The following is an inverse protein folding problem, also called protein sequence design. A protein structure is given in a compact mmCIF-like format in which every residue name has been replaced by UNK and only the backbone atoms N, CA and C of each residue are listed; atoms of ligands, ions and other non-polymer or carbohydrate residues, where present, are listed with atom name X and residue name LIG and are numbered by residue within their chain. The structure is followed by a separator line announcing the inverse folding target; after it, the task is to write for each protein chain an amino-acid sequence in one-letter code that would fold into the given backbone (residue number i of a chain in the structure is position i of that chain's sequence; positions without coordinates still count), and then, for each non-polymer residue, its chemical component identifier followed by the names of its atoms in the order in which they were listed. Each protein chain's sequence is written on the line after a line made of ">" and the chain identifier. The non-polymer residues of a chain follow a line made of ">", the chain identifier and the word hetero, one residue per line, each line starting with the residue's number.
data_IF_876772785287
#
_entry.id   IF_876772785287
#
_cell.length_a   1.000
_cell.length_b   1.000
_cell.length_c   1.000
_cell.angle_alpha   90.00
_cell.angle_beta   90.00
_cell.angle_gamma   90.00
#
_symmetry.space_group_name_H-M   'P 1'
#
loop_
_entity.id
_entity.type
_entity.pdbx_description
1 polymer ?
#
# COMPACT_ATOMS: atom_id res chain seq x y z
N UNK A 1 -50.72 -56.48 8.91
CA UNK A 1 -51.64 -56.96 8.15
C UNK A 1 -52.23 -55.39 7.50
N UNK A 2 -52.25 -55.43 6.28
CA UNK A 2 -52.91 -55.96 5.29
C UNK A 2 -52.58 -54.92 4.05
N UNK A 3 -51.49 -54.94 3.16
CA UNK A 3 -52.00 -55.13 1.94
C UNK A 3 -52.85 -54.44 0.96
N UNK A 4 -52.63 -53.80 -0.35
CA UNK A 4 -53.19 -53.98 -1.54
C UNK A 4 -53.42 -52.88 -2.02
N UNK A 5 -52.60 -52.50 -3.15
CA UNK A 5 -53.39 -51.40 -4.21
C UNK A 5 -52.22 -51.18 -5.25
N UNK A 6 -52.12 -52.13 -5.64
CA UNK A 6 -51.20 -51.66 -7.10
C UNK A 6 -52.40 -51.76 -8.22
N UNK A 7 -52.34 -50.00 -8.95
CA UNK A 7 -52.80 -49.75 -10.52
C UNK A 7 -51.38 -49.84 -11.41
N UNK A 8 -51.31 -50.27 -12.07
CA UNK A 8 -50.28 -50.33 -13.21
C UNK A 8 -50.81 -49.91 -14.62
N UNK A 9 -50.32 -48.84 -14.75
CA UNK A 9 -51.38 -48.45 -15.92
C UNK A 9 -49.67 -47.76 -16.72
N UNK A 10 -49.39 -49.00 -18.26
CA UNK A 10 -48.37 -49.21 -18.74
C UNK A 10 -48.43 -47.90 -19.78
N UNK A 11 -47.46 -47.12 -19.49
CA UNK A 11 -47.27 -45.77 -21.31
C UNK A 11 -46.74 -46.76 -21.94
N UNK A 12 -46.14 -47.29 -23.00
CA UNK A 12 -44.74 -47.61 -23.79
C UNK A 12 -44.63 -46.15 -24.35
N UNK A 13 -43.93 -45.30 -24.02
CA UNK A 13 -43.67 -44.40 -24.57
C UNK A 13 -41.87 -44.67 -25.36
N UNK A 14 -42.27 -44.44 -26.87
CA UNK A 14 -40.64 -44.88 -27.17
C UNK A 14 -39.61 -43.88 -26.84
N UNK A 15 -38.74 -44.34 -26.27
CA UNK A 15 -37.79 -43.24 -26.13
C UNK A 15 -36.51 -44.23 -27.34
N UNK A 16 -36.27 -43.41 -28.26
CA UNK A 16 -35.55 -43.23 -29.49
C UNK A 16 -34.32 -43.26 -28.53
N UNK A 17 -33.55 -44.44 -27.73
CA UNK A 17 -32.26 -44.09 -27.57
C UNK A 17 -30.77 -43.32 -28.40
N UNK A 18 -30.59 -41.75 -28.26
CA UNK A 18 -29.53 -41.71 -29.26
C UNK A 18 -28.13 -41.82 -28.20
N UNK A 19 -28.10 -43.04 -28.85
CA UNK A 19 -26.50 -43.71 -28.00
C UNK A 19 -25.43 -42.62 -28.99
N UNK A 20 -25.11 -41.32 -28.09
CA UNK A 20 -24.13 -40.47 -28.67
C UNK A 20 -22.57 -41.31 -28.18
N UNK A 21 -21.89 -41.90 -29.29
CA UNK A 21 -20.66 -42.32 -28.86
C UNK A 21 -19.87 -41.19 -27.94
N UNK A 22 -19.43 -42.15 -26.99
CA UNK A 22 -18.33 -40.92 -26.05
C UNK A 22 -16.94 -40.58 -26.86
N UNK A 23 -17.23 -39.08 -27.38
CA UNK A 23 -16.32 -38.57 -27.84
C UNK A 23 -14.90 -38.85 -27.18
N UNK A 24 -13.47 -39.96 -27.26
CA UNK A 24 -12.85 -39.62 -26.32
C UNK A 24 -12.23 -38.26 -26.73
N UNK A 25 -11.93 -37.46 -25.55
CA UNK A 25 -11.18 -36.22 -25.97
C UNK A 25 -9.88 -36.84 -26.37
N UNK A 26 -9.38 -36.10 -27.37
CA UNK A 26 -7.89 -36.50 -27.83
C UNK A 26 -7.04 -34.95 -27.31
N UNK A 27 -6.32 -35.85 -25.96
CA UNK A 27 -5.45 -35.19 -25.01
C UNK A 27 -4.45 -35.21 -26.01
N UNK A 28 -4.42 -33.79 -26.86
CA UNK A 28 -3.15 -33.79 -28.01
C UNK A 28 -1.89 -33.35 -27.10
N UNK A 29 -1.28 -34.11 -26.66
CA UNK A 29 -0.01 -33.74 -25.73
C UNK A 29 1.03 -32.44 -26.93
N UNK A 30 1.60 -31.38 -25.68
CA UNK A 30 2.53 -30.80 -26.57
C UNK A 30 3.50 -30.66 -27.21
N UNK A 31 3.89 -30.36 -28.71
CA UNK A 31 5.27 -30.81 -29.54
C UNK A 31 6.82 -30.11 -28.71
N UNK A 32 7.54 -30.77 -29.52
CA UNK A 32 8.87 -30.08 -28.69
C UNK A 32 9.34 -29.04 -29.44
N UNK A 33 8.70 -29.05 -30.75
CA UNK A 33 8.50 -27.67 -31.51
C UNK A 33 7.77 -26.85 -30.59
N UNK A 34 6.98 -26.71 -30.28
CA UNK A 34 5.65 -26.03 -29.28
C UNK A 34 6.71 -25.50 -28.06
N UNK A 35 7.38 -26.35 -27.57
CA UNK A 35 7.66 -25.88 -26.12
C UNK A 35 8.73 -25.03 -26.41
N UNK A 36 9.55 -25.28 -27.84
CA UNK A 36 10.88 -24.64 -27.59
C UNK A 36 10.45 -22.69 -28.07
N UNK A 37 8.95 -22.89 -29.07
CA UNK A 37 8.58 -21.92 -29.26
C UNK A 37 8.00 -20.79 -28.50
N UNK A 38 7.40 -21.63 -27.59
CA UNK A 38 7.10 -21.05 -26.06
C UNK A 38 8.18 -20.21 -25.21
N UNK A 39 9.21 -21.21 -24.95
CA UNK A 39 10.32 -20.73 -24.42
C UNK A 39 11.12 -19.38 -24.91
N UNK A 40 11.21 -19.67 -26.21
CA UNK A 40 11.70 -18.28 -26.72
C UNK A 40 11.21 -16.70 -26.64
N UNK A 41 9.42 -17.43 -26.45
CA UNK A 41 8.82 -16.19 -26.51
C UNK A 41 9.22 -15.59 -24.83
N UNK A 42 9.16 -16.07 -24.14
CA UNK A 42 8.96 -16.04 -22.73
C UNK A 42 9.96 -15.17 -22.15
N UNK A 43 11.66 -15.69 -23.44
CA UNK A 43 12.84 -15.37 -22.99
C UNK A 43 12.95 -13.62 -23.90
N UNK A 44 12.06 -13.65 -24.79
CA UNK A 44 12.02 -12.14 -25.27
C UNK A 44 11.61 -11.23 -24.20
N UNK A 45 10.27 -11.72 -23.85
CA UNK A 45 9.30 -10.76 -23.03
C UNK A 45 10.13 -10.28 -21.84
N UNK A 46 11.13 -11.82 -21.12
CA UNK A 46 11.45 -11.32 -19.87
C UNK A 46 12.70 -10.40 -20.15
N UNK A 47 13.65 -10.54 -21.11
CA UNK A 47 14.45 -9.71 -21.51
C UNK A 47 14.19 -8.11 -21.46
N UNK A 48 13.15 -7.61 -21.74
CA UNK A 48 12.18 -6.49 -21.86
C UNK A 48 11.78 -5.77 -20.88
N UNK A 49 11.10 -7.02 -19.65
CA UNK A 49 10.43 -6.69 -18.44
C UNK A 49 11.63 -6.14 -17.17
N UNK A 50 12.38 -7.35 -17.45
CA UNK A 50 13.29 -7.67 -15.96
C UNK A 50 14.03 -5.45 -15.65
N UNK A 51 14.08 -4.74 -16.73
CA UNK A 51 15.03 -3.28 -16.36
C UNK A 51 13.83 -2.77 -15.63
N UNK A 52 12.22 -2.54 -15.83
CA UNK A 52 11.31 -2.02 -15.38
C UNK A 52 10.85 -2.50 -13.60
N UNK A 53 11.24 -3.68 -13.44
CA UNK A 53 10.83 -4.28 -12.25
C UNK A 53 11.33 -3.72 -10.72
N UNK A 54 12.59 -3.34 -10.93
CA UNK A 54 13.24 -2.55 -9.84
C UNK A 54 12.67 -1.23 -9.51
N UNK A 55 12.56 -0.49 -10.54
CA UNK A 55 11.85 0.54 -10.70
C UNK A 55 10.23 1.09 -10.30
N UNK A 56 9.46 -0.27 -10.80
CA UNK A 56 8.45 -0.60 -9.82
C UNK A 56 8.51 -0.85 -8.41
N UNK A 57 9.26 -1.56 -8.20
CA UNK A 57 9.50 -2.31 -6.57
C UNK A 57 9.65 -1.00 -5.57
N UNK A 58 10.47 0.03 -6.25
CA UNK A 58 11.07 1.00 -5.34
C UNK A 58 10.23 1.80 -5.47
N UNK A 59 8.64 2.01 -6.28
CA UNK A 59 7.72 3.24 -6.38
C UNK A 59 7.05 2.70 -5.18
N UNK A 60 6.51 1.22 -5.71
CA UNK A 60 5.76 0.25 -4.51
C UNK A 60 5.80 0.53 -2.74
N UNK A 61 7.25 0.56 -2.64
CA UNK A 61 7.63 0.93 -1.40
C UNK A 61 7.47 2.06 -1.27
N UNK A 62 7.94 3.51 -1.68
CA UNK A 62 7.34 4.74 -1.45
C UNK A 62 5.80 5.14 -1.34
N UNK A 63 4.89 4.18 -1.81
CA UNK A 63 3.66 4.75 -1.78
C UNK A 63 3.26 3.71 -0.73
N UNK A 64 3.91 2.51 -0.21
CA UNK A 64 3.32 1.76 0.92
C UNK A 64 3.78 2.61 2.33
N UNK A 65 5.10 3.51 2.31
CA UNK A 65 5.63 4.15 3.14
C UNK A 65 4.58 5.29 3.14
N UNK A 66 4.42 6.38 1.91
CA UNK A 66 3.13 7.31 2.35
C UNK A 66 2.04 7.02 3.01
N UNK A 67 1.26 6.03 2.43
CA UNK A 67 -0.25 5.41 3.27
C UNK A 67 0.14 4.78 4.36
N UNK A 68 1.73 4.55 5.15
CA UNK A 68 1.91 4.17 6.56
C UNK A 68 1.68 5.43 7.08
N UNK A 69 2.63 6.20 6.38
CA UNK A 69 2.71 7.85 7.48
C UNK A 69 1.10 8.72 7.27
N UNK A 70 0.35 8.17 6.62
CA UNK A 70 -1.05 8.87 5.95
C UNK A 70 -1.49 8.27 7.37
N UNK A 71 -1.99 6.74 7.47
CA UNK A 71 -2.66 6.00 8.72
C UNK A 71 -2.04 6.67 10.03
N UNK A 72 -0.49 6.53 10.34
CA UNK A 72 0.08 6.99 11.30
C UNK A 72 -0.60 8.25 12.12
N UNK A 73 -0.74 9.24 11.06
CA UNK A 73 -1.88 11.13 11.08
C UNK A 73 -2.94 10.81 11.21
N UNK A 74 -3.75 9.74 10.89
CA UNK A 74 -4.97 9.33 11.66
C UNK A 74 -5.37 8.76 12.79
N UNK A 75 -3.98 7.74 12.96
CA UNK A 75 -4.17 7.00 14.28
C UNK A 75 -4.68 8.52 15.04
N UNK A 76 -3.08 9.19 15.41
CA UNK A 76 -3.01 9.84 16.16
C UNK A 76 -3.86 11.27 16.51
N UNK A 77 -4.62 11.56 15.09
CA UNK A 77 -5.67 12.60 15.33
C UNK A 77 -7.04 11.85 16.00
N UNK A 78 -6.93 10.35 15.91
CA UNK A 78 -8.48 9.11 16.28
C UNK A 78 -8.26 8.96 17.55
N UNK A 79 -6.49 9.30 17.99
CA UNK A 79 -6.33 8.75 19.47
C UNK A 79 -6.42 10.27 20.54
N UNK A 80 -5.76 11.41 19.77
CA UNK A 80 -6.21 12.72 20.60
C UNK A 80 -8.00 12.73 20.70
N UNK A 81 -8.83 12.56 19.59
CA UNK A 81 -10.25 12.86 19.78
C UNK A 81 -11.06 11.67 21.22
N UNK A 82 -9.96 10.52 20.91
CA UNK A 82 -10.80 9.15 21.77
C UNK A 82 -9.98 9.33 23.16
N UNK A 83 -9.32 10.04 23.69
CA UNK A 83 -8.91 10.03 24.79
C UNK A 83 -8.57 11.40 25.45
N UNK A 84 -9.28 12.40 24.26
CA UNK A 84 -9.60 14.36 25.02
C UNK A 84 -8.19 14.92 25.34
N UNK A 85 -6.84 14.03 25.02
CA UNK A 85 -5.62 14.58 25.06
C UNK A 85 -5.36 14.99 23.43
N UNK A 86 -3.95 15.55 23.84
CA UNK A 86 -3.14 16.16 22.38
C UNK A 86 -2.28 14.61 22.05
N UNK A 87 -2.43 14.19 21.46
CA UNK A 87 -1.78 13.53 20.46
C UNK A 87 -0.79 13.96 19.75
N UNK A 88 0.45 12.89 19.66
CA UNK A 88 1.60 13.48 18.43
C UNK A 88 1.89 12.00 17.43
N UNK A 89 2.57 12.55 16.56
CA UNK A 89 3.71 11.51 15.65
C UNK A 89 4.76 12.14 15.70
N UNK A 90 5.79 11.16 15.95
CA UNK A 90 6.91 11.64 15.58
C UNK A 90 8.19 10.87 14.96
N UNK A 91 8.46 11.93 13.86
CA UNK A 91 9.34 10.73 12.93
C UNK A 91 11.06 11.24 12.99
N UNK A 92 11.54 10.19 12.63
CA UNK A 92 13.06 10.91 12.65
C UNK A 92 13.94 9.88 11.37
N UNK A 93 15.17 9.87 11.50
CA UNK A 93 16.20 9.30 10.37
C UNK A 93 16.90 8.26 11.28
N UNK A 94 16.95 7.08 11.70
CA UNK A 94 18.00 6.60 12.19
C UNK A 94 19.16 5.09 11.64
N UNK A 95 20.03 5.59 11.21
CA UNK A 95 20.79 4.40 10.39
C UNK A 95 20.40 4.85 8.84
N UNK A 96 19.65 5.73 8.78
CA UNK A 96 19.17 6.41 6.89
C UNK A 96 18.44 4.93 6.86
N UNK A 97 17.49 4.53 7.79
CA UNK A 97 16.06 4.48 7.54
C UNK A 97 15.27 5.59 8.12
N UNK A 98 13.89 5.75 7.60
CA UNK A 98 13.07 6.52 8.62
C UNK A 98 12.35 5.63 9.62
N UNK A 99 11.96 6.37 10.57
CA UNK A 99 11.36 5.66 11.71
C UNK A 99 9.86 6.45 11.96
N UNK A 100 8.71 5.97 12.50
CA UNK A 100 7.62 6.47 13.10
C UNK A 100 7.31 6.51 14.38
N UNK A 101 6.52 7.08 15.54
CA UNK A 101 5.82 6.50 16.75
C UNK A 101 4.64 7.45 16.73
N UNK A 102 3.31 6.80 17.11
CA UNK A 102 2.41 7.66 17.89
C UNK A 102 2.31 7.65 19.19
N UNK A 103 2.45 8.76 19.85
CA UNK A 103 1.95 8.76 20.99
C UNK A 103 1.57 10.27 22.09
N UNK A 104 1.11 10.13 22.91
CA UNK A 104 0.54 11.36 24.00
C UNK A 104 1.77 12.34 24.18
N UNK A 105 1.48 13.80 23.87
CA UNK A 105 2.24 14.91 23.77
C UNK A 105 3.25 14.43 25.29
N UNK A 106 3.02 14.13 26.42
CA UNK A 106 3.22 14.37 27.40
C UNK A 106 4.20 12.94 28.04
N UNK A 107 4.84 12.46 26.86
CA UNK A 107 5.80 11.08 26.60
C UNK A 107 6.84 11.05 26.61
N UNK A 108 8.19 10.70 26.93
CA UNK A 108 9.49 10.79 26.80
C UNK A 108 9.79 9.88 25.40
N UNK A 109 10.01 10.52 24.25
CA UNK A 109 10.15 9.64 23.09
C UNK A 109 11.36 8.47 22.81
N UNK A 110 12.47 8.72 24.33
CA UNK A 110 13.25 7.64 24.21
C UNK A 110 12.92 6.12 24.79
N UNK A 111 11.60 5.84 25.20
CA UNK A 111 11.11 5.39 26.39
C UNK A 111 10.20 4.37 25.49
N UNK A 112 10.01 5.25 23.80
CA UNK A 112 9.07 4.72 22.93
C UNK A 112 9.60 3.22 22.02
N UNK A 113 8.59 2.79 21.73
CA UNK A 113 9.23 1.31 20.22
C UNK A 113 9.01 1.99 19.43
N UNK A 114 10.02 2.77 18.63
CA UNK A 114 9.74 3.19 17.22
C UNK A 114 9.40 2.28 15.89
N UNK A 115 8.66 2.51 15.00
CA UNK A 115 8.29 1.45 14.07
C UNK A 115 9.13 1.67 12.74
N UNK A 116 9.47 0.87 12.00
CA UNK A 116 10.76 1.78 10.93
C UNK A 116 9.91 1.85 9.62
N UNK A 117 10.15 2.34 8.91
CA UNK A 117 9.87 2.15 7.23
C UNK A 117 10.12 1.50 6.40
N UNK A 118 10.03 1.14 5.36
CA UNK A 118 10.87 0.45 4.51
C UNK A 118 12.52 0.77 4.43
N UNK A 119 12.84 -0.34 4.00
CA UNK A 119 14.51 0.09 4.49
C UNK A 119 14.90 0.66 3.39
N UNK A 120 14.51 1.10 2.07
CA UNK A 120 14.45 1.87 0.95
C UNK A 120 14.18 2.85 0.73
N UNK A 121 13.34 3.45 2.18
CA UNK A 121 12.53 5.25 1.51
C UNK A 121 13.58 5.33 3.18
N UNK A 122 13.63 6.63 3.07
CA UNK A 122 14.29 7.88 3.31
C UNK A 122 13.17 9.37 4.06
N UNK A 123 13.98 9.82 4.96
CA UNK A 123 12.85 11.33 4.87
C UNK A 123 13.75 12.37 4.26
N UNK A 124 13.91 12.89 3.38
CA UNK A 124 14.23 13.93 2.59
C UNK A 124 13.83 15.05 3.94
N UNK A 125 15.11 15.54 4.43
CA UNK A 125 15.24 16.45 5.54
C UNK A 125 14.91 18.35 5.18
N UNK A 126 15.37 18.30 3.84
CA UNK A 126 15.19 19.48 2.96
C UNK A 126 13.97 19.84 2.48
N UNK A 127 12.87 19.12 2.57
CA UNK A 127 11.94 19.53 1.98
C UNK A 127 10.70 19.31 2.91
N UNK A 128 11.19 18.34 4.33
CA UNK A 128 9.90 18.24 5.27
C UNK A 128 10.09 19.54 6.40
N UNK A 129 8.69 19.93 6.11
CA UNK A 129 9.02 21.65 6.70
C UNK A 129 7.63 20.84 8.10
N UNK A 130 7.53 19.94 8.83
CA UNK A 130 7.05 18.89 9.79
C UNK A 130 7.93 19.95 11.35
N UNK A 131 7.73 20.05 12.00
CA UNK A 131 8.12 20.92 13.36
C UNK A 131 9.07 20.19 13.74
N UNK A 132 10.11 20.26 13.81
CA UNK A 132 11.82 19.76 13.88
C UNK A 132 12.53 20.08 15.27
N UNK A 133 13.32 19.24 16.00
CA UNK A 133 13.54 19.41 17.52
C UNK A 133 14.56 18.20 17.67
N UNK A 134 15.80 18.61 17.38
CA UNK A 134 17.05 17.22 18.30
C UNK A 134 16.66 16.00 17.29
N UNK A 135 16.55 15.92 15.61
CA UNK A 135 16.58 15.45 14.74
C UNK A 135 15.37 14.68 14.79
N UNK A 136 14.10 14.98 14.96
CA UNK A 136 12.88 13.91 15.42
C UNK A 136 11.83 15.59 14.92
N UNK A 137 11.31 15.02 13.91
CA UNK A 137 10.29 15.73 13.27
C UNK A 137 8.52 15.40 13.84
N UNK A 138 7.97 16.31 13.89
CA UNK A 138 6.92 16.18 14.75
C UNK A 138 5.68 16.79 14.41
N UNK A 139 4.47 16.56 14.44
CA UNK A 139 3.06 17.06 14.26
C UNK A 139 1.92 16.31 15.11
N UNK A 140 1.65 17.26 16.13
CA UNK A 140 0.60 16.86 17.41
C UNK A 140 -1.04 17.50 16.93
N UNK A 141 -1.84 16.50 17.44
CA UNK A 141 -3.59 17.06 17.13
C UNK A 141 -3.96 17.27 18.77
N UNK A 142 -4.85 18.54 18.70
CA UNK A 142 -5.46 18.15 19.87
C UNK A 142 -6.96 17.40 20.11
N UNK A 143 -7.81 17.76 21.32
CA UNK A 143 -8.67 16.99 20.96
C UNK A 143 -9.95 16.80 20.26
N UNK A 144 -9.82 18.23 19.66
CA UNK A 144 -10.66 18.84 18.62
C UNK A 144 -10.59 18.01 17.39
N UNK A 145 -9.18 17.23 17.15
CA UNK A 145 -8.48 16.88 16.06
C UNK A 145 -7.51 17.86 15.05
N UNK A 146 -7.62 19.14 15.92
CA UNK A 146 -6.84 20.49 15.16
C UNK A 146 -5.27 20.33 15.19
N UNK A 147 -4.47 20.70 13.85
CA UNK A 147 -3.31 20.65 14.13
C UNK A 147 -3.11 21.96 15.69
N UNK A 148 -2.12 21.27 16.37
CA UNK A 148 -1.54 22.11 17.21
C UNK A 148 0.02 22.57 16.90
N UNK A 149 0.28 23.75 16.82
CA UNK A 149 1.26 23.55 16.50
C UNK A 149 1.71 24.29 14.71
N UNK A 150 2.52 24.47 13.80
CA UNK A 150 2.80 24.48 12.25
C UNK A 150 2.46 23.13 11.84
N UNK A 151 1.55 23.92 10.55
CA UNK A 151 1.43 23.16 9.56
C UNK A 151 2.65 22.67 8.55
N UNK A 152 2.61 21.50 7.75
CA UNK A 152 3.55 20.92 7.58
C UNK A 152 3.43 19.61 6.28
N UNK A 153 4.67 19.42 5.90
CA UNK A 153 4.31 18.40 4.96
C UNK A 153 5.55 17.37 5.40
N UNK A 154 5.58 16.34 5.37
CA UNK A 154 6.69 15.18 5.51
C UNK A 154 6.83 14.49 3.85
N UNK A 155 8.63 14.77 3.64
CA UNK A 155 8.77 14.50 2.31
C UNK A 155 9.10 12.99 2.21
N UNK A 156 9.04 12.19 1.51
CA UNK A 156 9.77 10.83 1.57
C UNK A 156 10.40 9.77 0.25
N UNK A 157 11.71 10.18 0.24
CA UNK A 157 12.57 9.52 -1.05
C UNK A 157 13.23 8.39 -0.65
N UNK A 158 13.42 7.93 -1.86
CA UNK A 158 14.17 6.01 -1.84
C UNK A 158 15.94 6.68 -1.56
N UNK A 159 16.38 6.07 -1.05
CA UNK A 159 17.65 6.00 -0.34
C UNK A 159 18.85 5.76 -0.97
N UNK A 160 18.18 5.19 -1.77
CA UNK A 160 19.02 4.73 -3.10
C UNK A 160 18.48 4.94 -4.54
N UNK A 161 18.68 5.55 -5.49
CA UNK A 161 18.16 5.83 -6.44
C UNK A 161 16.82 6.54 -6.87
N UNK A 162 16.62 7.07 -8.10
CA UNK A 162 15.53 7.51 -8.18
C UNK A 162 15.15 8.96 -7.86
N UNK A 163 14.39 10.09 -8.31
CA UNK A 163 13.99 11.48 -8.37
C UNK A 163 12.62 11.09 -7.13
N UNK A 164 11.92 10.28 -7.92
CA UNK A 164 10.77 9.79 -7.13
C UNK A 164 10.80 10.16 -5.21
N UNK A 165 9.55 11.63 -5.51
CA UNK A 165 9.31 12.05 -3.99
C UNK A 165 7.62 11.57 -4.12
N UNK A 166 7.68 11.02 -2.61
CA UNK A 166 6.23 11.52 -2.33
C UNK A 166 6.10 12.04 -0.57
N UNK A 167 4.98 12.63 -0.54
CA UNK A 167 4.71 13.52 0.43
C UNK A 167 3.25 13.65 1.07
N UNK A 168 3.00 13.61 2.56
CA UNK A 168 2.06 13.91 3.17
C UNK A 168 1.73 15.42 3.95
N UNK A 169 0.71 15.63 3.89
CA UNK A 169 0.35 17.05 3.85
C UNK A 169 -0.35 17.76 4.84
N UNK A 170 -0.07 18.19 5.74
CA UNK A 170 -1.34 18.73 6.92
C UNK A 170 -1.49 20.20 6.73
N UNK A 171 -2.68 20.66 5.99
CA UNK A 171 -2.77 22.24 5.28
C UNK A 171 -4.07 23.14 6.09
N UNK A 172 -4.62 21.99 6.88
CA UNK A 172 -5.83 22.84 7.40
C UNK A 172 -5.48 23.01 9.01
N UNK A 173 -6.12 23.82 9.22
CA UNK A 173 -5.91 24.13 11.01
C UNK A 173 -7.00 23.24 11.74
N UNK A 174 -8.09 22.03 11.10
CA UNK A 174 -8.88 21.25 11.03
C UNK A 174 -8.13 20.42 11.14
N UNK A 175 -6.74 20.18 10.77
CA UNK A 175 -5.87 18.85 10.27
C UNK A 175 -6.44 17.77 9.18
N UNK A 176 -6.82 18.64 8.18
CA UNK A 176 -6.66 17.51 6.78
C UNK A 176 -5.69 17.11 6.41
N UNK A 177 -5.15 16.04 6.41
CA UNK A 177 -4.32 15.07 5.78
C UNK A 177 -4.65 14.77 4.17
N UNK A 178 -3.45 15.10 3.33
CA UNK A 178 -3.75 14.99 2.34
C UNK A 178 -2.29 13.82 2.01
N UNK A 179 -2.11 13.25 0.64
CA UNK A 179 -0.96 12.71 -0.14
C UNK A 179 -0.90 13.32 -1.18
N UNK A 180 0.57 13.60 -1.49
CA UNK A 180 0.66 14.09 -2.53
C UNK A 180 1.92 13.37 -3.25
N UNK A 181 2.35 13.69 -4.92
CA UNK A 181 3.57 12.59 -5.47
C UNK A 181 4.20 13.97 -5.96
N UNK A 182 5.49 13.93 -5.98
CA UNK A 182 6.41 15.06 -6.65
C UNK A 182 5.95 15.99 -7.98
N UNK A 183 5.73 16.73 -8.51
CA UNK A 183 5.18 17.47 -9.21
C UNK A 183 6.63 17.68 -10.32
N UNK A 184 6.70 17.88 -11.87
CA UNK A 184 7.55 18.17 -12.82
C UNK A 184 8.22 19.33 -12.48
N UNK A 185 6.95 20.20 -12.50
CA UNK A 185 7.58 21.79 -12.35
C UNK A 185 7.42 22.30 -10.55
N UNK A 186 8.88 22.52 -10.14
CA UNK A 186 8.84 22.95 -8.82
C UNK A 186 8.36 24.31 -8.48
N UNK A 187 7.49 24.82 -7.67
CA UNK A 187 6.43 25.91 -7.02
C UNK A 187 7.64 26.32 -6.21
N UNK A 188 7.90 27.71 -6.22
CA UNK A 188 8.62 28.10 -4.45
C UNK A 188 9.81 27.44 -4.33
N UNK A 189 10.32 26.52 -5.05
CA UNK A 189 12.16 25.91 -4.55
C UNK A 189 11.14 24.22 -4.39
N UNK A 190 9.84 23.80 -4.61
CA UNK A 190 9.74 22.86 -3.88
C UNK A 190 8.56 21.80 -4.94
N UNK A 191 8.64 20.18 -4.57
CA UNK A 191 8.56 19.64 -5.38
C UNK A 191 7.13 19.32 -5.07
N UNK A 192 6.83 19.33 -3.91
CA UNK A 192 5.43 18.78 -3.43
C UNK A 192 4.47 20.04 -2.62
N UNK A 193 3.67 20.52 -3.15
CA UNK A 193 2.59 21.27 -3.04
C UNK A 193 1.35 21.13 -3.03
#
# INVERSE_FOLDING_TARGET
>A
MTLSGCFFVKIKGFYRQLYSKPQKPSTKGFTVLELLVTVAMIGIVSAIAAPSWLAFINNQSLIATQDQVQRSLHDAKRSAKQNKATWQVSFREHNGTGQWVVHPRNVNTNTLSWRNFDSRVSIDANETTFLESGGVWRIQFNYRGHVNGQLGRLTLVLRQGGKAKRCVITSTLIGAIRTAKERPTQQDGKFCY
#
